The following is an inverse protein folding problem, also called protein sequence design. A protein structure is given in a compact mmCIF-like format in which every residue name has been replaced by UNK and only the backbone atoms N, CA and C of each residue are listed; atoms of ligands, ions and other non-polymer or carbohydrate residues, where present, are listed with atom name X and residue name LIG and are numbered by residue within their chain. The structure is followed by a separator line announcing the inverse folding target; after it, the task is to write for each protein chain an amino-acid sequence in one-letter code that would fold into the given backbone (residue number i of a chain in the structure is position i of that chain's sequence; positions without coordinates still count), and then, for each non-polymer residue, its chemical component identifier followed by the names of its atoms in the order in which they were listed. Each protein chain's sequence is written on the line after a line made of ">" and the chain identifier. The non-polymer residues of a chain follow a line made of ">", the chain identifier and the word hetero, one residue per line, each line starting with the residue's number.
data_IF_286354051093
#
_entry.id   IF_286354051093
#
_cell.length_a   1.000
_cell.length_b   1.000
_cell.length_c   1.000
_cell.angle_alpha   90.00
_cell.angle_beta   90.00
_cell.angle_gamma   90.00
#
_symmetry.space_group_name_H-M   'P 1'
#
loop_
_entity.id
_entity.type
_entity.pdbx_description
1 polymer ?
#
# COMPACT_ATOMS: atom_id res chain seq x y z
N UNK A 1 -1.92 8.81 14.67
CA UNK A 1 -0.96 8.13 13.74
C UNK A 1 -2.17 8.23 12.25
N UNK A 2 -1.44 8.82 11.03
CA UNK A 2 -2.14 8.65 10.32
C UNK A 2 -3.04 7.92 9.88
N UNK A 3 -4.57 7.68 9.22
CA UNK A 3 -5.23 6.78 9.22
C UNK A 3 -5.65 6.75 7.45
N UNK A 4 -5.77 6.10 6.69
CA UNK A 4 -6.79 5.49 5.53
C UNK A 4 -7.80 5.73 5.95
N UNK A 5 -8.90 5.64 4.68
CA UNK A 5 -10.27 5.39 4.94
C UNK A 5 -10.27 3.74 4.73
N UNK A 6 -10.73 2.85 5.62
CA UNK A 6 -10.68 1.67 5.78
C UNK A 6 -11.49 1.24 4.45
N UNK A 7 -12.43 1.80 3.79
CA UNK A 7 -12.78 1.35 2.49
C UNK A 7 -12.05 1.05 1.17
N UNK A 8 -10.62 2.03 1.24
CA UNK A 8 -10.01 2.37 0.06
C UNK A 8 -9.33 0.75 -0.53
N UNK A 9 -9.25 0.69 -1.84
CA UNK A 9 -8.34 -0.42 -2.26
C UNK A 9 -6.96 -0.09 -1.95
N UNK A 10 -6.15 -0.65 -2.16
CA UNK A 10 -4.77 -0.94 -1.77
C UNK A 10 -4.04 -1.84 -2.87
N UNK A 11 -3.43 -0.91 -4.23
CA UNK A 11 -2.55 -1.95 -5.34
C UNK A 11 -0.99 -1.94 -4.61
N UNK A 12 -0.79 -2.82 -4.57
CA UNK A 12 0.69 -3.07 -4.48
C UNK A 12 1.55 -3.29 -5.64
N UNK A 13 2.26 -1.99 -6.19
CA UNK A 13 3.35 -2.51 -7.13
C UNK A 13 4.24 -3.08 -6.50
N UNK A 14 4.71 -4.35 -6.95
CA UNK A 14 5.43 -5.59 -6.97
C UNK A 14 7.23 -4.97 -7.33
N UNK A 15 7.75 -4.63 -8.54
CA UNK A 15 8.67 -4.19 -8.79
C UNK A 15 9.08 -3.07 -8.33
N UNK A 16 10.52 -3.49 -7.80
CA UNK A 16 11.14 -2.05 -7.28
C UNK A 16 11.40 -0.58 -8.23
N UNK A 17 10.68 0.65 -8.10
CA UNK A 17 11.03 1.54 -8.84
C UNK A 17 12.13 2.48 -7.92
N UNK A 18 12.57 3.28 -8.97
CA UNK A 18 13.59 4.66 -8.77
C UNK A 18 12.86 5.50 -8.29
N UNK A 19 13.16 5.86 -6.60
CA UNK A 19 12.63 6.91 -5.62
C UNK A 19 12.76 8.07 -5.96
N UNK A 20 13.19 8.78 -7.50
CA UNK A 20 13.57 10.09 -7.91
C UNK A 20 12.06 10.11 -8.49
N UNK A 21 11.70 9.43 -8.92
CA UNK A 21 10.41 9.63 -9.63
C UNK A 21 8.91 10.25 -8.97
N UNK A 22 8.48 11.74 -9.42
CA UNK A 22 7.88 12.35 -8.49
C UNK A 22 6.24 11.69 -8.91
N UNK A 23 5.61 12.61 -8.13
CA UNK A 23 3.82 12.67 -8.70
C UNK A 23 3.71 11.85 -9.80
N UNK A 24 3.47 12.91 -10.54
CA UNK A 24 3.29 12.98 -12.59
C UNK A 24 3.74 11.06 -12.89
N UNK A 25 5.19 11.10 -12.48
CA UNK A 25 5.53 9.69 -13.29
C UNK A 25 5.37 8.36 -12.25
N UNK A 26 4.63 8.70 -11.44
CA UNK A 26 3.71 7.43 -11.23
C UNK A 26 2.40 7.71 -11.05
N UNK A 27 1.75 8.85 -11.24
CA UNK A 27 0.56 8.39 -12.51
C UNK A 27 0.78 7.84 -13.33
N UNK A 28 1.92 7.69 -14.39
CA UNK A 28 2.13 7.61 -15.15
C UNK A 28 2.75 5.88 -15.12
N UNK A 29 3.10 5.40 -14.54
CA UNK A 29 3.66 4.17 -13.62
C UNK A 29 2.06 3.42 -13.50
N UNK A 30 1.17 3.87 -12.78
CA UNK A 30 -0.08 3.71 -12.34
C UNK A 30 -0.90 3.65 -13.89
N UNK A 31 -1.07 3.90 -14.78
CA UNK A 31 -1.61 3.77 -16.03
C UNK A 31 -0.89 3.05 -17.23
N UNK A 32 0.52 3.54 -17.06
CA UNK A 32 0.58 2.38 -18.44
C UNK A 32 1.62 1.18 -17.83
N UNK A 33 1.52 1.28 -16.70
CA UNK A 33 2.34 -0.28 -16.18
C UNK A 33 1.44 -1.28 -15.69
N UNK A 34 0.98 -0.42 -14.49
CA UNK A 34 -0.48 -0.77 -14.01
C UNK A 34 -1.60 -1.11 -14.45
N UNK A 35 -1.74 -0.61 -15.19
CA UNK A 35 -3.05 -0.47 -16.64
C UNK A 35 -4.43 0.10 -15.65
N UNK A 36 -4.01 0.87 -14.53
CA UNK A 36 -5.22 1.32 -13.79
C UNK A 36 -5.34 2.38 -13.85
N UNK A 37 -6.39 3.32 -13.77
CA UNK A 37 -6.74 4.73 -13.79
C UNK A 37 -5.82 5.80 -12.30
N UNK A 38 -5.27 6.03 -12.35
CA UNK A 38 -4.49 6.82 -11.55
C UNK A 38 -5.45 7.95 -10.66
N UNK A 39 -6.88 7.86 -11.44
CA UNK A 39 -7.42 8.89 -10.59
C UNK A 39 -8.58 8.21 -9.53
N UNK A 40 -8.55 6.95 -9.68
CA UNK A 40 -9.27 6.19 -9.20
C UNK A 40 -9.31 6.57 -7.39
N UNK A 41 -10.25 6.08 -6.48
CA UNK A 41 -10.24 6.44 -5.04
C UNK A 41 -9.30 4.61 -4.44
N UNK A 42 -8.55 5.34 -4.73
CA UNK A 42 -7.20 4.13 -4.20
C UNK A 42 -6.20 4.44 -3.76
N UNK A 43 -5.43 3.54 -3.22
CA UNK A 43 -3.85 3.85 -2.90
C UNK A 43 -2.84 2.65 -3.53
N UNK A 44 -2.12 3.34 -4.59
CA UNK A 44 -1.05 2.70 -4.96
C UNK A 44 0.03 2.91 -4.02
N UNK A 45 0.48 1.47 -3.90
CA UNK A 45 1.59 1.43 -3.06
C UNK A 45 3.07 1.03 -3.99
N UNK A 46 4.38 1.80 -3.61
CA UNK A 46 5.64 1.38 -4.34
C UNK A 46 6.84 1.26 -3.22
N UNK A 47 7.60 0.26 -3.50
CA UNK A 47 8.97 0.23 -2.78
C UNK A 47 10.01 0.37 -3.63
N UNK A 48 10.94 1.17 -2.83
CA UNK A 48 12.53 1.09 -3.63
C UNK A 48 13.11 -0.35 -3.46
N UNK A 49 14.25 -0.10 -4.24
CA UNK A 49 15.36 -1.46 -4.62
C UNK A 49 15.87 -1.62 -3.16
N UNK A 50 16.14 -1.00 -2.09
CA UNK A 50 16.59 -1.37 -0.70
C UNK A 50 15.70 -2.14 0.27
N UNK A 51 14.78 -1.64 0.15
CA UNK A 51 13.21 -2.12 0.96
C UNK A 51 13.28 -1.10 1.97
N UNK A 52 13.87 -0.40 2.55
CA UNK A 52 13.80 0.85 3.45
C UNK A 52 12.78 2.29 2.99
N UNK A 53 12.10 2.39 1.63
CA UNK A 53 11.12 3.14 1.74
C UNK A 53 9.84 2.78 0.89
N UNK A 54 8.80 3.17 0.86
CA UNK A 54 7.54 2.73 0.42
C UNK A 54 7.23 4.37 0.44
N UNK A 55 6.18 4.71 -0.97
CA UNK A 55 5.85 5.57 -0.87
C UNK A 55 4.02 5.07 -1.69
N UNK A 56 3.49 5.97 -1.31
CA UNK A 56 2.11 6.05 -1.46
C UNK A 56 1.30 7.27 -2.37
N UNK A 57 0.57 7.00 -3.58
CA UNK A 57 0.25 7.72 -4.74
C UNK A 57 -0.97 7.73 -4.09
N UNK A 58 -2.24 9.20 -4.04
CA UNK A 58 -3.32 8.70 -3.84
C UNK A 58 -4.22 10.05 -4.63
N UNK A 59 -5.38 9.78 -5.08
CA UNK A 59 -6.17 11.20 -5.83
C UNK A 59 -7.40 11.26 -4.47
N UNK A 60 -7.18 12.22 -4.93
CA UNK A 60 -8.73 12.78 -3.88
C UNK A 60 -9.25 13.96 -4.12
N UNK A 61 -10.21 14.40 -4.93
CA UNK A 61 -11.33 15.17 -5.22
C UNK A 61 -10.43 16.05 -6.25
N UNK A 62 -9.27 16.85 -6.22
CA UNK A 62 -8.86 18.08 -7.13
C UNK A 62 -7.31 17.73 -7.42
N UNK A 63 -6.78 16.57 -6.40
CA UNK A 63 -5.37 16.75 -6.34
C UNK A 63 -4.96 15.58 -6.50
N UNK A 64 -3.20 15.10 -6.39
CA UNK A 64 -2.63 13.51 -6.22
C UNK A 64 -1.97 14.23 -4.67
N UNK A 65 -1.76 13.28 -3.91
CA UNK A 65 -0.68 13.84 -2.70
C UNK A 65 -0.08 12.20 -2.82
N UNK A 66 1.37 12.47 -2.34
CA UNK A 66 2.03 11.53 -2.20
C UNK A 66 2.19 11.35 -0.56
N UNK A 67 2.53 10.01 -0.01
CA UNK A 67 3.01 10.00 1.11
C UNK A 67 3.94 9.31 1.45
N UNK A 68 5.35 9.49 1.82
CA UNK A 68 6.67 9.01 1.76
C UNK A 68 6.74 8.51 3.48
N UNK A 69 7.08 7.01 3.50
CA UNK A 69 7.72 6.44 4.65
C UNK A 69 8.77 5.82 4.59
N UNK A 70 10.17 6.34 5.60
CA UNK A 70 11.60 5.85 4.98
C UNK A 70 11.89 5.44 6.73
N UNK A 71 12.38 3.54 6.41
CA UNK A 71 12.44 3.60 7.90
C UNK A 71 14.22 3.41 8.30
N UNK A 72 14.69 3.90 9.20
CA UNK A 72 15.40 4.54 9.88
C UNK A 72 17.06 3.43 9.84
N UNK A 73 16.66 2.01 10.47
CA UNK A 73 16.90 0.75 10.38
C UNK A 73 15.93 -0.29 9.80
N UNK A 74 16.68 -1.22 9.53
CA UNK A 74 15.87 -2.36 8.79
C UNK A 74 14.61 -1.95 7.82
N UNK A 75 14.32 -3.01 6.86
CA UNK A 75 13.37 -3.45 5.48
C UNK A 75 12.17 -3.82 5.60
N UNK A 76 11.13 -3.05 4.98
CA UNK A 76 9.72 -3.53 4.73
C UNK A 76 9.76 -4.69 4.12
N UNK A 77 9.07 -6.27 4.62
CA UNK A 77 8.44 -6.94 4.10
C UNK A 77 7.31 -7.40 3.08
N UNK A 78 7.94 -7.46 1.66
CA UNK A 78 7.18 -6.91 0.46
C UNK A 78 6.53 -8.37 0.20
N UNK A 79 5.27 -8.37 0.08
CA UNK A 79 4.40 -9.55 -0.24
C UNK A 79 5.51 -9.95 -1.61
N UNK A 80 5.89 -11.49 -1.50
CA UNK A 80 5.87 -12.18 -2.98
C UNK A 80 4.62 -12.98 -3.79
N UNK A 81 4.23 -12.16 -4.40
CA UNK A 81 2.69 -12.52 -5.36
C UNK A 81 3.11 -12.73 -6.42
N UNK A 82 2.69 -13.32 -7.54
CA UNK A 82 2.64 -13.73 -9.03
C UNK A 82 1.67 -12.63 -9.63
N UNK A 83 0.93 -11.75 -9.21
CA UNK A 83 -0.30 -10.53 -9.52
C UNK A 83 0.27 -9.35 -8.88
N UNK A 84 -0.21 -8.21 -9.00
CA UNK A 84 0.14 -7.04 -7.96
C UNK A 84 -1.42 -7.23 -7.04
N UNK A 85 -0.23 -7.46 -5.63
CA UNK A 85 -1.97 -7.76 -4.73
C UNK A 85 -2.15 -7.16 -4.25
N UNK A 86 -3.72 -6.77 -4.42
CA UNK A 86 -4.47 -6.27 -3.49
C UNK A 86 -4.71 -6.61 -2.05
N UNK A 87 -4.22 -5.34 -1.21
CA UNK A 87 -4.27 -5.26 -0.16
C UNK A 87 -5.39 -4.30 1.03
N UNK A 88 -6.34 -4.74 1.87
CA UNK A 88 -7.04 -3.80 2.78
C UNK A 88 -5.71 -2.73 3.06
N UNK A 89 -6.64 -1.76 3.78
CA UNK A 89 -6.03 -0.74 4.24
C UNK A 89 -4.91 -0.81 6.01
N UNK A 90 -6.14 -1.49 6.63
CA UNK A 90 -5.43 -2.38 7.39
C UNK A 90 -3.79 -3.41 7.37
N UNK A 91 -4.06 -4.14 6.24
CA UNK A 91 -2.96 -5.15 5.72
C UNK A 91 -1.85 -4.03 5.17
N UNK A 92 -1.75 -2.63 4.82
CA UNK A 92 -1.62 -1.71 4.18
C UNK A 92 -0.66 -1.37 5.40
N UNK A 93 -1.36 -0.86 6.64
CA UNK A 93 -0.94 -0.60 8.30
C UNK A 93 0.14 -1.90 8.70
N UNK A 94 -0.15 -3.04 8.57
CA UNK A 94 0.87 -3.68 9.14
C UNK A 94 2.04 -4.08 8.37
N UNK A 95 1.95 -3.82 7.14
CA UNK A 95 3.41 -3.66 6.22
C UNK A 95 3.91 -2.57 6.50
N UNK A 96 3.66 -0.96 7.01
CA UNK A 96 4.02 0.02 7.10
C UNK A 96 4.69 0.15 8.28
N UNK A 97 4.19 -1.21 9.36
CA UNK A 97 5.00 -1.42 10.76
C UNK A 97 6.21 -2.51 10.71
N UNK A 98 6.16 -2.78 9.54
CA UNK A 98 7.04 -3.98 9.27
C UNK A 98 6.60 -5.24 9.56
N UNK A 99 5.65 -5.84 9.95
CA UNK A 99 5.01 -6.96 9.92
C UNK A 99 4.94 -7.58 8.65
N UNK A 100 5.40 -9.02 8.41
CA UNK A 100 5.14 -10.11 7.46
C UNK A 100 3.85 -10.46 6.89
N UNK A 101 2.64 -10.04 5.59
CA UNK A 101 1.26 -10.28 5.71
C UNK A 101 1.57 -11.72 5.14
N UNK A 102 2.59 -12.56 5.08
CA UNK A 102 2.36 -13.84 5.01
C UNK A 102 2.14 -14.95 6.19
N UNK A 103 2.57 -14.22 7.10
CA UNK A 103 2.32 -14.83 8.72
C UNK A 103 1.57 -14.51 9.45
N UNK A 104 0.92 -13.63 9.00
CA UNK A 104 -0.64 -13.25 10.04
C UNK A 104 -1.49 -13.74 9.67
N UNK A 105 -1.78 -14.15 10.69
CA UNK A 105 -3.39 -15.36 10.70
C UNK A 105 -4.58 -14.47 11.63
N UNK A 106 -5.74 -14.22 11.52
CA UNK A 106 -6.73 -13.28 11.96
C UNK A 106 -7.58 -14.41 12.57
N UNK A 107 -8.02 -14.20 13.64
CA UNK A 107 -9.13 -14.86 14.60
C UNK A 107 -10.29 -14.27 13.15
N UNK A 108 -11.28 -15.61 12.89
CA UNK A 108 -12.28 -15.24 12.60
C UNK A 108 -13.24 -14.47 13.53
N UNK A 109 -13.69 -13.36 12.76
CA UNK A 109 -15.11 -12.45 13.35
C UNK A 109 -16.39 -13.05 13.73
N UNK A 110 -16.29 -13.55 14.98
CA UNK A 110 -17.50 -13.74 15.91
C UNK A 110 -18.42 -12.94 16.39
N UNK A 111 -19.75 -13.07 16.38
CA UNK A 111 -20.65 -12.07 16.21
C UNK A 111 -21.50 -13.29 17.11
N UNK A 112 -21.49 -12.29 18.43
CA UNK A 112 -22.56 -12.92 19.37
C UNK A 112 -23.40 -11.95 20.06
N UNK A 113 -24.89 -12.47 19.95
CA UNK A 113 -26.14 -12.24 19.92
C UNK A 113 -26.44 -11.97 22.15
N UNK A 114 -25.56 -12.78 22.49
CA UNK A 114 -25.76 -12.44 24.00
C UNK A 114 -24.51 -12.35 24.75
N UNK A 115 -24.69 -12.15 25.81
CA UNK A 115 -23.22 -12.01 27.00
C UNK A 115 -23.41 -13.22 27.68
N UNK A 116 -22.47 -13.97 27.55
CA UNK A 116 -22.45 -15.60 28.35
C UNK A 116 -22.86 -15.11 30.02
#
# INVERSE_FOLDING_TARGET
>A
MFRFDPELKVYLHREAIDFRVGLNGLAVLVEQVLGMNPFEQALFVFRNKRRDRVKILGWQRNGFWLLMKRLEQDRFIWPDAVAVPTLTVEQLHWLLDGIDLAVVHKHPQRLYSRVA
#
